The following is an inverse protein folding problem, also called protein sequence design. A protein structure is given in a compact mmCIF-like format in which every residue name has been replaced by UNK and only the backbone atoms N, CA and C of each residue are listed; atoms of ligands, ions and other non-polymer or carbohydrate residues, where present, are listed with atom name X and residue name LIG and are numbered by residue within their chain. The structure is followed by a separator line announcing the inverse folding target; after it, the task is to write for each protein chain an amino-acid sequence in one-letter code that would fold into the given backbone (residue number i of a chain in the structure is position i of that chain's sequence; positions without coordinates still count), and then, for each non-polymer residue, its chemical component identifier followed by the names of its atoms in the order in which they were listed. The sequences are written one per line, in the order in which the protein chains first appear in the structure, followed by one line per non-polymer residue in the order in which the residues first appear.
data_IF_516628870102
#
_entry.id   IF_516628870102
#
_cell.length_a   1.000
_cell.length_b   1.000
_cell.length_c   1.000
_cell.angle_alpha   90.00
_cell.angle_beta   90.00
_cell.angle_gamma   90.00
#
_symmetry.space_group_name_H-M   'P 1'
#
loop_
_entity.id
_entity.type
_entity.pdbx_description
1 polymer ?
#
# COMPACT_ATOMS: atom_id res chain seq x y z
N UNK A 1 35.69 45.72 6.56
CA UNK A 1 35.13 45.87 8.32
C UNK A 1 36.04 44.86 9.38
N UNK A 2 36.37 45.79 10.39
CA UNK A 2 37.62 44.92 10.63
C UNK A 2 38.25 43.72 11.54
N UNK A 3 39.25 43.31 11.64
CA UNK A 3 39.42 41.92 12.79
C UNK A 3 39.44 42.77 14.24
N UNK A 4 39.31 41.91 15.08
CA UNK A 4 40.07 41.54 16.36
C UNK A 4 39.66 40.15 16.81
N UNK A 5 41.00 39.21 17.01
CA UNK A 5 41.85 39.08 17.94
C UNK A 5 41.29 38.86 19.06
N UNK A 6 41.91 37.88 20.22
CA UNK A 6 42.16 37.57 21.17
C UNK A 6 42.45 36.27 21.18
N UNK A 7 43.74 35.56 20.77
CA UNK A 7 44.25 34.31 21.99
C UNK A 7 43.95 34.39 23.74
N UNK A 8 43.59 33.85 24.44
CA UNK A 8 44.69 33.11 25.60
C UNK A 8 43.75 31.72 26.18
N UNK A 9 44.52 30.97 26.33
CA UNK A 9 44.48 29.64 27.25
C UNK A 9 44.75 30.11 28.49
N UNK A 10 43.78 29.50 29.78
CA UNK A 10 44.29 28.66 30.77
C UNK A 10 42.90 27.64 31.04
N UNK A 11 43.89 26.74 31.53
CA UNK A 11 43.59 25.62 32.02
C UNK A 11 43.17 25.36 33.57
N UNK A 12 41.83 25.06 34.18
CA UNK A 12 41.52 24.83 35.82
C UNK A 12 41.20 23.02 35.43
N UNK A 13 41.42 22.63 36.28
CA UNK A 13 41.11 20.87 36.60
C UNK A 13 40.32 20.50 37.30
N UNK A 14 39.63 19.63 37.08
CA UNK A 14 39.07 18.68 38.78
C UNK A 14 37.89 18.81 38.79
N UNK A 15 37.13 18.26 38.95
CA UNK A 15 35.76 16.52 39.59
C UNK A 15 35.07 17.25 39.61
N UNK A 16 34.27 16.54 38.70
CA UNK A 16 32.64 16.04 39.00
C UNK A 16 33.00 14.59 38.33
N UNK A 17 32.68 14.02 39.57
CA UNK A 17 32.54 11.99 39.40
C UNK A 17 31.21 12.10 38.34
N UNK A 18 31.69 10.84 37.96
CA UNK A 18 30.96 9.95 37.29
C UNK A 18 29.31 10.04 37.06
N UNK A 19 28.92 10.03 35.88
CA UNK A 19 27.86 10.01 35.35
C UNK A 19 28.08 8.62 34.31
N UNK A 20 27.81 7.48 34.75
CA UNK A 20 28.03 6.74 33.66
C UNK A 20 26.50 6.67 33.04
N UNK A 21 26.46 7.62 31.90
CA UNK A 21 25.70 7.69 30.82
C UNK A 21 25.33 5.73 30.71
N UNK A 22 23.98 5.44 31.60
CA UNK A 22 23.23 4.41 30.90
C UNK A 22 22.74 4.54 29.40
N UNK A 23 23.29 4.20 28.38
CA UNK A 23 22.93 3.68 27.72
C UNK A 23 21.82 2.68 27.90
N UNK A 24 20.44 3.11 27.64
CA UNK A 24 19.26 2.44 27.93
C UNK A 24 19.34 1.61 26.88
N UNK A 25 19.72 0.42 26.50
CA UNK A 25 19.41 -0.73 25.72
C UNK A 25 18.03 -0.57 25.87
N UNK A 26 17.14 -0.58 24.47
CA UNK A 26 16.04 -0.50 24.53
C UNK A 26 15.79 -2.13 25.14
N UNK A 27 15.01 -2.23 26.02
CA UNK A 27 14.69 -3.60 26.80
C UNK A 27 13.55 -4.23 25.27
N UNK A 28 14.25 -4.49 24.23
CA UNK A 28 13.07 -5.40 23.40
C UNK A 28 12.21 -6.73 24.34
N UNK A 29 11.27 -6.52 24.54
CA UNK A 29 10.24 -7.78 24.91
C UNK A 29 10.85 -8.65 24.21
N UNK A 30 10.92 -9.85 24.46
CA UNK A 30 10.60 -11.19 23.16
C UNK A 30 9.16 -11.20 23.39
N UNK A 31 7.99 -10.69 22.95
CA UNK A 31 6.92 -10.52 22.70
C UNK A 31 7.22 -12.11 22.12
N UNK A 32 6.30 -13.02 22.56
CA UNK A 32 6.01 -14.78 22.18
C UNK A 32 6.58 -14.78 20.84
N UNK A 33 7.51 -15.67 20.94
CA UNK A 33 7.90 -16.09 19.63
C UNK A 33 8.05 -16.74 18.74
N UNK A 34 6.70 -16.52 18.15
CA UNK A 34 6.41 -16.51 16.49
C UNK A 34 6.88 -15.78 15.76
N UNK A 35 8.53 -16.52 15.41
CA UNK A 35 8.96 -15.76 13.82
C UNK A 35 8.06 -15.68 12.46
N UNK A 36 7.95 -14.21 12.65
CA UNK A 36 6.98 -14.23 11.16
C UNK A 36 7.93 -14.28 9.98
N UNK A 37 7.12 -15.15 9.36
CA UNK A 37 7.55 -15.23 7.70
C UNK A 37 7.58 -14.19 6.85
N UNK A 38 7.41 -14.82 5.33
CA UNK A 38 7.05 -14.09 4.31
C UNK A 38 5.30 -14.23 4.01
N UNK A 39 4.70 -15.67 4.28
CA UNK A 39 3.52 -15.76 4.30
C UNK A 39 2.67 -14.37 4.91
N UNK A 40 3.18 -14.09 6.36
CA UNK A 40 2.82 -13.04 6.90
C UNK A 40 2.78 -11.88 6.71
N UNK A 41 3.76 -11.64 5.22
CA UNK A 41 3.79 -10.16 4.92
C UNK A 41 2.49 -10.44 3.86
N UNK A 42 2.15 -10.97 3.19
CA UNK A 42 1.82 -11.22 2.02
C UNK A 42 0.35 -11.25 1.95
N UNK A 43 -1.12 -10.24 1.53
CA UNK A 43 -2.41 -10.71 1.20
C UNK A 43 -2.67 -12.20 1.39
N UNK A 44 -3.83 -12.27 2.54
CA UNK A 44 -4.60 -14.00 2.13
C UNK A 44 -5.44 -14.14 0.71
N UNK A 45 -5.18 -14.99 0.14
CA UNK A 45 -6.00 -15.63 -0.86
C UNK A 45 -7.38 -15.95 -0.76
N UNK A 46 -8.05 -15.33 0.53
CA UNK A 46 -9.54 -15.68 0.22
C UNK A 46 -10.25 -14.36 0.20
N UNK A 47 -9.17 -13.35 -0.30
CA UNK A 47 -9.72 -12.08 -1.05
C UNK A 47 -9.30 -11.83 -2.74
N UNK A 48 -10.07 -11.36 -3.41
CA UNK A 48 -10.08 -11.28 -4.54
C UNK A 48 -10.68 -10.22 -4.99
N UNK A 49 -10.15 -9.87 -6.63
CA UNK A 49 -10.72 -9.00 -7.37
C UNK A 49 -12.37 -9.51 -8.05
N UNK A 50 -13.09 -8.75 -8.31
CA UNK A 50 -14.81 -9.05 -8.55
C UNK A 50 -15.54 -9.76 -7.76
N UNK A 51 -14.98 -9.78 -6.02
CA UNK A 51 -15.86 -9.84 -4.84
C UNK A 51 -17.11 -8.91 -4.51
N UNK A 52 -18.44 -8.94 -4.76
CA UNK A 52 -18.77 -8.30 -3.94
C UNK A 52 -19.17 -8.19 -2.82
N UNK A 53 -19.79 -6.66 -2.10
CA UNK A 53 -19.42 -6.45 -0.82
C UNK A 53 -20.41 -7.18 0.18
N UNK A 54 -21.01 -7.98 -0.64
CA UNK A 54 -21.76 -9.17 0.77
C UNK A 54 -20.74 -10.64 0.65
N UNK A 55 -20.17 -10.93 -0.28
CA UNK A 55 -19.28 -11.79 -0.49
C UNK A 55 -18.04 -11.39 0.02
N UNK A 56 -17.42 -10.16 0.33
CA UNK A 56 -16.22 -9.60 1.07
C UNK A 56 -16.98 -9.93 2.45
N UNK A 57 -18.05 -8.97 3.03
CA UNK A 57 -18.57 -9.04 4.19
C UNK A 57 -18.52 -10.99 4.85
N UNK A 58 -19.00 -11.62 4.17
CA UNK A 58 -18.75 -12.99 4.41
C UNK A 58 -18.10 -13.76 5.13
N UNK A 59 -16.70 -13.51 3.95
CA UNK A 59 -15.24 -13.61 4.48
C UNK A 59 -14.91 -12.91 5.22
N UNK A 60 -15.17 -11.76 5.72
CA UNK A 60 -14.55 -11.10 7.14
C UNK A 60 -15.52 -11.55 8.30
N UNK A 61 -16.55 -11.60 8.25
CA UNK A 61 -17.21 -12.59 9.40
C UNK A 61 -16.80 -13.62 10.10
N UNK A 62 -16.59 -14.32 8.98
CA UNK A 62 -15.98 -15.74 9.14
C UNK A 62 -14.55 -16.10 9.62
N UNK A 63 -13.94 -15.43 8.82
CA UNK A 63 -12.18 -15.29 9.35
C UNK A 63 -11.41 -14.21 10.04
N UNK A 64 -12.11 -12.90 10.17
CA UNK A 64 -11.93 -11.97 10.90
C UNK A 64 -12.99 -11.19 11.58
N UNK A 65 -13.49 -12.02 12.98
CA UNK A 65 -14.42 -11.70 13.28
C UNK A 65 -14.27 -10.42 14.43
N UNK A 66 -13.16 -10.32 14.70
CA UNK A 66 -12.69 -9.31 15.88
C UNK A 66 -11.89 -8.64 15.45
N UNK A 67 -11.44 -8.17 14.30
CA UNK A 67 -10.89 -7.16 13.36
C UNK A 67 -11.99 -5.42 13.45
N UNK A 68 -11.51 -4.89 13.87
CA UNK A 68 -12.18 -3.28 13.38
C UNK A 68 -12.47 -2.85 12.35
N UNK A 69 -13.48 -2.62 12.47
CA UNK A 69 -14.17 -1.91 10.82
C UNK A 69 -14.27 -0.82 10.45
N UNK A 70 -13.92 0.08 9.30
CA UNK A 70 -13.89 1.49 8.70
C UNK A 70 -14.26 1.39 7.77
N UNK A 71 -15.22 2.26 7.04
CA UNK A 71 -15.42 2.61 5.58
C UNK A 71 -15.24 3.64 5.47
N UNK A 72 -15.25 3.97 3.80
CA UNK A 72 -15.20 5.60 3.20
C UNK A 72 -16.01 5.60 2.16
N UNK A 73 -16.89 6.57 2.29
CA UNK A 73 -17.78 7.17 1.43
C UNK A 73 -17.25 7.84 0.34
N UNK A 74 -17.54 8.07 -0.64
CA UNK A 74 -17.58 9.30 -2.24
C UNK A 74 -18.44 9.30 -2.47
N UNK A 75 -18.61 10.68 -3.76
CA UNK A 75 -19.49 10.76 -4.70
C UNK A 75 -19.11 10.14 -6.00
N UNK A 76 -20.35 9.42 -6.18
CA UNK A 76 -20.69 8.89 -8.11
C UNK A 76 -19.59 9.06 -8.82
N UNK A 77 -19.87 10.23 -9.28
CA UNK A 77 -19.29 11.14 -9.96
C UNK A 77 -18.27 12.41 -9.28
N UNK A 78 -16.56 12.08 -9.48
CA UNK A 78 -15.83 13.21 -8.67
C UNK A 78 -15.61 14.50 -8.95
N UNK A 79 -15.47 14.58 -10.11
CA UNK A 79 -15.42 16.02 -10.84
C UNK A 79 -16.15 17.29 -10.20
N UNK A 80 -15.12 17.88 -9.83
CA UNK A 80 -16.08 19.28 -9.44
C UNK A 80 -16.47 20.05 -10.63
N UNK A 81 -17.26 20.00 -10.83
CA UNK A 81 -18.37 20.36 -11.87
C UNK A 81 -19.61 20.68 -11.28
N UNK A 82 -20.38 21.49 -11.35
CA UNK A 82 -21.21 22.36 -10.62
C UNK A 82 -22.84 22.03 -11.66
N UNK A 83 -22.06 21.58 -12.97
CA UNK A 83 -23.16 21.16 -13.79
C UNK A 83 -23.69 19.76 -13.65
N UNK A 84 -23.15 18.91 -12.75
CA UNK A 84 -23.28 17.88 -12.72
C UNK A 84 -24.63 17.39 -12.01
N UNK A 85 -25.49 16.87 -12.05
CA UNK A 85 -26.77 16.27 -11.13
C UNK A 85 -26.96 16.29 -10.04
N UNK A 86 -28.04 16.10 -9.04
CA UNK A 86 -27.43 15.54 -7.56
C UNK A 86 -27.72 14.07 -7.95
N UNK A 87 -28.16 12.91 -8.28
CA UNK A 87 -28.06 11.59 -8.57
C UNK A 87 -26.46 11.64 -8.67
N UNK A 88 -25.60 12.62 -9.44
CA UNK A 88 -24.26 12.20 -9.77
C UNK A 88 -23.12 12.36 -8.79
N UNK A 89 -23.97 13.56 -7.51
CA UNK A 89 -22.80 13.73 -6.72
C UNK A 89 -23.42 13.05 -5.24
N UNK A 90 -24.46 11.73 -5.20
CA UNK A 90 -25.00 10.59 -3.96
C UNK A 90 -23.91 9.81 -4.44
N UNK A 91 -23.24 10.04 -2.82
CA UNK A 91 -22.15 9.22 -2.12
C UNK A 91 -22.80 7.75 -2.18
N UNK A 92 -21.49 6.65 -2.74
CA UNK A 92 -21.14 5.00 -2.71
C UNK A 92 -20.40 4.83 -1.39
N UNK A 93 -20.43 3.28 -1.47
CA UNK A 93 -18.81 3.22 -0.40
C UNK A 93 -17.78 2.73 -1.04
N UNK A 94 -16.85 3.27 -1.05
CA UNK A 94 -15.67 3.22 -2.01
C UNK A 94 -14.51 2.65 -1.13
N UNK A 95 -14.66 2.34 0.10
CA UNK A 95 -14.12 1.56 0.25
C UNK A 95 -14.33 0.86 1.90
N UNK A 96 -13.70 -0.08 2.10
CA UNK A 96 -14.11 -0.84 3.49
C UNK A 96 -12.63 -0.92 3.81
N UNK A 97 -12.65 -1.23 4.99
CA UNK A 97 -10.79 -1.30 5.79
C UNK A 97 -11.18 -2.36 7.07
N UNK A 98 -10.51 -3.68 7.30
CA UNK A 98 -10.52 -4.14 8.63
C UNK A 98 -8.71 -4.02 8.95
N UNK A 99 -9.16 -4.01 10.55
CA UNK A 99 -7.59 -3.74 10.80
C UNK A 99 -7.61 -4.56 12.32
N UNK A 100 -6.89 -5.20 12.54
CA UNK A 100 -6.44 -5.84 14.15
C UNK A 100 -4.69 -5.54 14.71
N UNK A 101 -4.58 -5.29 16.11
CA UNK A 101 -3.52 -5.02 16.34
C UNK A 101 -3.13 -6.31 17.56
N UNK A 102 -1.96 -7.35 17.33
CA UNK A 102 -2.11 -8.55 18.09
C UNK A 102 -0.34 -7.71 19.16
N UNK A 103 -1.30 -7.55 20.11
CA UNK A 103 -0.06 -7.10 20.77
C UNK A 103 0.90 -8.66 21.43
N UNK A 104 0.74 -9.54 21.06
CA UNK A 104 1.33 -10.66 20.98
C UNK A 104 2.61 -11.26 20.21
N UNK A 105 2.01 -10.66 18.85
CA UNK A 105 3.19 -10.74 18.03
C UNK A 105 3.54 -9.20 17.48
N UNK A 106 3.26 -8.66 18.25
CA UNK A 106 3.79 -7.34 18.23
C UNK A 106 3.81 -6.73 16.83
N UNK A 107 2.54 -6.73 16.33
CA UNK A 107 1.85 -6.37 15.18
C UNK A 107 0.70 -5.56 14.89
N UNK A 108 0.27 -4.70 13.79
CA UNK A 108 -0.70 -4.20 13.55
C UNK A 108 -1.13 -4.71 11.77
N UNK A 109 -1.93 -5.66 11.65
CA UNK A 109 -2.36 -5.45 10.10
C UNK A 109 -3.77 -4.95 9.91
N UNK A 110 -3.49 -4.44 8.80
CA UNK A 110 -4.68 -3.88 8.26
C UNK A 110 -5.14 -4.60 6.50
N UNK A 111 -6.25 -5.08 6.35
CA UNK A 111 -6.54 -4.77 4.74
C UNK A 111 -7.55 -3.43 4.38
N UNK A 112 -7.20 -3.01 3.39
CA UNK A 112 -8.29 -2.22 2.64
C UNK A 112 -8.81 -2.19 1.39
N UNK A 113 -10.11 -2.24 1.30
CA UNK A 113 -10.79 -2.98 0.18
C UNK A 113 -11.33 -1.78 -0.89
N UNK A 114 -10.65 -1.16 -1.99
CA UNK A 114 -11.37 -0.69 -2.70
C UNK A 114 -12.59 -0.94 -4.09
N UNK A 115 -13.77 -0.97 -3.61
CA UNK A 115 -14.83 -1.12 -4.33
C UNK A 115 -14.83 0.12 -5.97
N UNK A 116 -15.53 -0.67 -6.79
CA UNK A 116 -16.32 -0.01 -7.86
C UNK A 116 -17.75 0.62 -7.72
N UNK A 117 -17.95 1.83 -8.45
CA UNK A 117 -19.43 2.43 -7.91
C UNK A 117 -20.48 1.05 -8.60
N UNK A 118 -21.64 1.72 -7.53
CA UNK A 118 -22.69 0.62 -7.73
C UNK A 118 -22.81 0.88 -9.83
N UNK A 119 -22.43 1.78 -10.67
CA UNK A 119 -22.62 1.96 -11.76
C UNK A 119 -22.12 0.71 -12.79
N UNK A 120 -21.33 -0.17 -11.74
CA UNK A 120 -20.23 -1.11 -11.93
C UNK A 120 -20.48 -2.57 -11.11
N UNK A 121 -21.22 -2.42 -10.09
CA UNK A 121 -21.51 -3.65 -9.29
C UNK A 121 -21.07 -3.23 -7.90
N UNK A 122 -20.58 -2.46 -7.41
CA UNK A 122 -19.79 -2.53 -6.02
C UNK A 122 -18.94 -3.87 -6.23
N UNK A 123 -18.02 -3.89 -6.57
CA UNK A 123 -16.85 -4.93 -6.85
C UNK A 123 -15.77 -4.60 -5.92
N UNK A 124 -15.10 -5.46 -5.93
CA UNK A 124 -13.48 -4.72 -5.41
C UNK A 124 -12.89 -5.28 -6.63
N UNK A 125 -11.98 -4.15 -6.74
CA UNK A 125 -10.59 -3.82 -7.78
C UNK A 125 -9.80 -3.38 -6.81
N UNK A 126 -9.64 -3.33 -6.03
CA UNK A 126 -8.51 -3.28 -5.32
C UNK A 126 -8.18 -3.54 -3.94
N UNK A 127 -7.02 -4.36 -3.71
CA UNK A 127 -6.93 -4.94 -2.18
C UNK A 127 -5.49 -4.16 -1.30
N UNK A 128 -5.31 -3.84 -0.77
CA UNK A 128 -4.18 -3.20 0.09
C UNK A 128 -3.85 -3.61 1.16
N UNK A 129 -3.31 -4.95 1.35
CA UNK A 129 -2.88 -4.94 2.56
C UNK A 129 -1.36 -4.95 3.16
N UNK A 130 -1.58 -4.71 4.89
CA UNK A 130 -0.39 -3.56 5.07
C UNK A 130 -0.18 -4.11 6.85
N UNK A 131 1.21 -4.49 7.02
CA UNK A 131 1.28 -5.29 8.09
C UNK A 131 2.31 -3.79 8.93
N UNK A 132 2.78 -3.97 9.98
CA UNK A 132 3.60 -3.03 11.34
C UNK A 132 4.10 -3.56 12.25
N UNK A 133 5.43 -2.97 12.34
CA UNK A 133 5.97 -3.87 13.71
C UNK A 133 5.29 -2.89 14.52
N UNK A 134 4.83 -3.01 15.65
CA UNK A 134 4.61 -2.27 16.74
C UNK A 134 6.02 -1.42 17.51
N UNK A 135 5.40 -0.80 18.52
CA UNK A 135 6.54 0.60 19.01
C UNK A 135 7.00 -1.28 20.67
N UNK A 136 8.69 -1.14 20.39
CA UNK A 136 9.35 -1.71 20.93
C UNK A 136 9.85 -3.41 19.68
N UNK A 137 8.92 -3.53 18.85
CA UNK A 137 9.82 -4.63 17.87
C UNK A 137 10.66 -3.95 17.06
N UNK A 138 12.08 -4.69 16.81
CA UNK A 138 13.08 -4.51 16.57
C UNK A 138 12.24 -4.40 14.67
N UNK A 139 12.10 -5.46 13.85
CA UNK A 139 11.53 -5.37 12.65
C UNK A 139 10.61 -6.99 12.52
N UNK A 140 9.73 -6.74 11.57
CA UNK A 140 9.45 -8.12 11.20
C UNK A 140 10.28 -9.51 10.14
N UNK A 141 10.50 -9.18 9.06
CA UNK A 141 11.45 -9.92 8.59
C UNK A 141 12.09 -9.54 7.92
N UNK A 142 13.80 -10.32 8.19
CA UNK A 142 14.57 -9.54 6.79
C UNK A 142 14.31 -9.64 5.76
N UNK A 143 14.46 -8.22 5.09
CA UNK A 143 14.51 -7.31 4.02
C UNK A 143 15.09 -8.99 2.57
N UNK A 144 16.24 -9.57 2.92
CA UNK A 144 16.64 -10.69 2.19
C UNK A 144 15.88 -11.83 2.28
N UNK A 145 15.23 -12.01 2.80
CA UNK A 145 13.86 -13.41 2.94
C UNK A 145 12.74 -12.84 2.25
N UNK A 146 12.54 -11.33 2.22
CA UNK A 146 11.47 -10.93 1.56
C UNK A 146 11.80 -10.80 0.15
N UNK A 147 12.99 -10.55 -0.30
CA UNK A 147 13.68 -10.78 -1.28
C UNK A 147 13.62 -11.69 -2.36
N UNK A 148 14.08 -12.81 -1.48
CA UNK A 148 14.07 -14.39 -1.83
C UNK A 148 12.53 -14.87 -2.25
N UNK A 149 11.65 -14.73 -1.17
CA UNK A 149 10.43 -15.22 -1.31
C UNK A 149 9.45 -15.00 -2.08
N UNK A 150 9.71 -13.47 -2.87
CA UNK A 150 9.50 -12.72 -4.00
C UNK A 150 9.49 -13.09 -5.04
N UNK A 151 11.08 -13.37 -5.73
CA UNK A 151 11.93 -14.64 -6.37
C UNK A 151 11.02 -15.55 -6.58
N UNK A 152 11.23 -16.01 -5.71
CA UNK A 152 10.54 -17.75 -4.84
C UNK A 152 9.06 -17.92 -6.12
N UNK A 153 8.44 -16.54 -6.02
CA UNK A 153 7.36 -16.86 -6.78
C UNK A 153 6.53 -16.60 -7.82
N UNK A 154 7.28 -15.49 -8.20
CA UNK A 154 7.13 -14.83 -9.10
C UNK A 154 8.13 -14.27 -10.21
N UNK A 155 8.94 -14.88 -9.89
CA UNK A 155 10.95 -14.71 -10.50
C UNK A 155 11.44 -13.16 -10.85
N UNK A 156 11.70 -12.34 -11.50
CA UNK A 156 12.46 -11.28 -11.32
C UNK A 156 10.82 -10.37 -11.21
N UNK A 157 11.34 -9.46 -10.23
CA UNK A 157 10.75 -8.30 -10.28
C UNK A 157 10.67 -7.28 -11.74
N UNK A 158 9.37 -6.69 -11.81
CA UNK A 158 9.42 -6.00 -13.10
C UNK A 158 9.52 -4.70 -12.76
N UNK A 159 9.51 -3.97 -11.37
CA UNK A 159 10.14 -2.80 -11.08
C UNK A 159 10.77 -2.41 -9.79
N UNK A 160 11.03 -1.09 -9.12
CA UNK A 160 11.15 -1.10 -7.87
C UNK A 160 12.84 -1.30 -7.30
N UNK A 161 13.37 0.03 -6.36
CA UNK A 161 14.65 0.01 -5.95
C UNK A 161 14.95 -0.40 -4.89
N UNK A 162 15.70 -0.18 -4.01
CA UNK A 162 15.99 -0.31 -2.81
C UNK A 162 17.13 0.76 -2.36
N UNK A 163 16.50 0.99 -1.15
CA UNK A 163 17.87 2.13 -0.46
C UNK A 163 18.09 1.75 0.76
N UNK A 164 18.36 2.26 1.65
CA UNK A 164 18.94 2.05 3.08
C UNK A 164 17.75 1.91 4.18
N UNK A 165 16.53 3.02 3.41
CA UNK A 165 15.68 3.24 4.26
C UNK A 165 14.30 2.17 3.95
N UNK A 166 13.82 1.66 2.67
CA UNK A 166 12.71 1.56 1.50
C UNK A 166 13.33 0.65 1.01
N UNK A 167 12.49 -0.64 0.46
CA UNK A 167 12.90 -1.37 -0.87
C UNK A 167 11.25 -1.54 -1.46
N UNK A 168 11.28 -1.77 -2.62
CA UNK A 168 10.24 -2.07 -3.36
C UNK A 168 10.33 -3.27 -4.25
N UNK A 169 9.09 -3.68 -4.78
CA UNK A 169 9.12 -4.78 -5.74
C UNK A 169 7.61 -4.86 -6.56
N UNK A 170 7.77 -4.56 -7.73
CA UNK A 170 7.08 -4.48 -8.89
C UNK A 170 6.37 -5.56 -9.61
N UNK A 171 5.17 -5.73 -9.67
CA UNK A 171 5.24 -7.20 -11.11
C UNK A 171 3.86 -6.61 -11.67
N UNK A 172 3.62 -6.97 -12.75
CA UNK A 172 2.51 -6.76 -13.71
C UNK A 172 1.53 -8.37 -14.43
N UNK A 173 0.65 -7.96 -14.55
CA UNK A 173 0.01 -9.36 -15.22
C UNK A 173 -1.09 -8.97 -16.02
N UNK A 174 -1.32 -9.72 -17.24
CA UNK A 174 -2.42 -10.04 -18.05
C UNK A 174 -3.69 -10.35 -17.86
N UNK A 175 -4.76 -10.92 -18.35
CA UNK A 175 -6.15 -10.99 -17.74
C UNK A 175 -6.37 -12.43 -17.60
N UNK A 176 -5.36 -13.44 -18.01
CA UNK A 176 -5.16 -14.66 -17.65
C UNK A 176 -4.34 -14.55 -16.38
N UNK A 177 -3.86 -13.61 -15.67
CA UNK A 177 -3.35 -13.29 -14.44
C UNK A 177 -1.78 -14.32 -14.51
N UNK A 178 -1.55 -14.25 -16.29
CA UNK A 178 0.33 -14.13 -15.90
C UNK A 178 0.85 -13.12 -15.89
N UNK A 179 2.00 -13.75 -15.77
CA UNK A 179 3.36 -12.72 -15.44
C UNK A 179 3.80 -11.77 -16.97
N UNK A 180 3.70 -10.59 -17.34
CA UNK A 180 3.82 -9.99 -18.16
C UNK A 180 5.36 -9.77 -18.98
N UNK A 181 6.04 -10.66 -19.74
CA UNK A 181 7.33 -10.47 -20.06
C UNK A 181 7.80 -8.77 -20.28
N UNK A 182 8.44 -8.83 -19.22
CA UNK A 182 9.29 -6.91 -19.64
C UNK A 182 8.34 -6.07 -19.02
N UNK A 183 7.55 -6.92 -18.02
CA UNK A 183 6.07 -5.63 -17.98
C UNK A 183 6.98 -4.35 -17.20
N UNK A 184 8.03 -3.97 -16.85
CA UNK A 184 8.49 -3.04 -16.56
C UNK A 184 8.53 -1.54 -17.16
N UNK A 185 9.08 -1.81 -18.69
CA UNK A 185 9.09 -1.29 -19.87
C UNK A 185 7.69 -1.16 -20.22
N UNK A 186 6.59 -1.73 -20.35
CA UNK A 186 5.74 -1.58 -21.25
C UNK A 186 4.17 -1.31 -20.20
N UNK A 187 4.73 -1.22 -18.79
CA UNK A 187 3.54 -1.16 -17.82
C UNK A 187 3.27 0.33 -16.92
N UNK A 188 5.10 0.42 -17.19
CA UNK A 188 5.09 1.53 -16.23
C UNK A 188 4.56 2.78 -16.42
N UNK A 189 4.12 3.12 -17.60
CA UNK A 189 3.66 4.00 -18.23
C UNK A 189 2.17 4.26 -17.85
N UNK A 190 2.20 3.33 -16.93
CA UNK A 190 0.31 3.25 -16.87
C UNK A 190 -0.16 4.16 -15.27
N UNK A 191 1.07 4.20 -14.65
CA UNK A 191 0.70 4.98 -13.19
C UNK A 191 0.78 6.14 -13.30
N UNK A 192 1.44 7.03 -13.41
CA UNK A 192 1.21 8.36 -14.04
C UNK A 192 -0.18 8.63 -14.82
N UNK A 193 -1.04 7.44 -15.78
CA UNK A 193 -2.14 8.25 -16.14
C UNK A 193 -3.83 7.71 -15.19
N UNK A 194 -3.13 6.78 -13.90
CA UNK A 194 -3.61 6.59 -12.88
C UNK A 194 -3.80 7.62 -11.79
N UNK A 195 -3.04 8.66 -11.95
CA UNK A 195 -3.09 9.90 -10.84
C UNK A 195 -4.35 10.58 -10.90
N UNK A 196 -4.93 10.71 -9.74
CA UNK A 196 -6.28 11.45 -10.14
C UNK A 196 -7.05 11.44 -10.80
N UNK A 197 -7.31 9.86 -11.50
CA UNK A 197 -8.14 9.49 -12.36
C UNK A 197 -9.80 9.87 -12.04
N UNK A 198 -10.24 9.91 -10.98
CA UNK A 198 -11.78 9.96 -11.21
C UNK A 198 -11.72 11.85 -11.11
N UNK A 199 -10.86 12.64 -11.17
CA UNK A 199 -10.89 14.15 -11.97
C UNK A 199 -10.56 14.28 -13.47
N UNK A 200 -10.42 13.33 -14.20
CA UNK A 200 -10.23 13.39 -15.65
C UNK A 200 -11.96 14.14 -16.07
N UNK A 201 -11.61 14.06 -17.77
CA UNK A 201 -12.37 14.14 -18.43
C UNK A 201 -12.89 12.74 -19.07
N UNK A 202 -13.46 12.34 -19.97
CA UNK A 202 -13.64 11.27 -20.13
C UNK A 202 -12.80 10.97 -21.66
N UNK A 203 -12.40 12.15 -21.98
CA UNK A 203 -11.31 11.70 -23.09
C UNK A 203 -10.16 11.01 -22.90
N UNK A 204 -9.32 11.62 -21.55
CA UNK A 204 -8.33 11.01 -20.88
C UNK A 204 -8.65 10.14 -19.81
N UNK A 205 -9.67 9.51 -19.80
CA UNK A 205 -10.39 8.48 -19.03
C UNK A 205 -10.50 7.35 -19.99
N UNK A 206 -10.83 7.78 -21.69
CA UNK A 206 -10.64 6.59 -22.76
C UNK A 206 -9.28 6.15 -23.08
N UNK A 207 -8.86 7.27 -23.26
CA UNK A 207 -7.10 6.87 -23.48
C UNK A 207 -6.28 6.05 -22.81
N UNK A 208 -6.19 6.33 -21.20
CA UNK A 208 -6.31 5.14 -19.97
C UNK A 208 -6.79 3.93 -20.26
N UNK A 209 -8.19 3.72 -20.85
CA UNK A 209 -8.60 2.28 -21.24
C UNK A 209 -7.81 1.55 -21.94
N UNK A 210 -7.49 2.49 -23.46
CA UNK A 210 -6.72 2.41 -23.87
C UNK A 210 -5.46 1.82 -23.92
N UNK A 211 -4.69 2.51 -23.05
CA UNK A 211 -3.04 2.43 -22.89
C UNK A 211 -3.21 1.01 -21.95
N UNK A 212 -4.52 0.50 -21.25
CA UNK A 212 -4.00 -1.05 -19.93
C UNK A 212 -4.36 -1.73 -21.16
N UNK A 213 -5.60 -1.76 -22.07
CA UNK A 213 -5.33 -2.78 -23.05
C UNK A 213 -4.46 -2.96 -24.14
N UNK A 214 -3.96 -2.16 -24.78
CA UNK A 214 -2.97 -1.70 -25.51
C UNK A 214 -1.15 -2.66 -25.02
N UNK A 215 -1.28 -2.10 -23.70
CA UNK A 215 0.14 -2.65 -23.05
C UNK A 215 -0.31 -4.43 -22.57
N UNK A 216 -1.67 -4.54 -22.30
CA UNK A 216 -2.22 -5.82 -22.14
C UNK A 216 -1.44 -5.88 -19.97
N UNK A 217 -1.54 -4.81 -19.52
CA UNK A 217 -1.10 -5.07 -18.04
C UNK A 217 -2.51 -4.55 -17.03
N UNK A 218 -3.78 -5.55 -17.02
CA UNK A 218 -4.63 -5.86 -16.29
C UNK A 218 -4.71 -5.58 -14.94
N UNK A 219 -3.77 -6.55 -14.22
CA UNK A 219 -3.09 -6.36 -13.04
C UNK A 219 -2.06 -5.79 -12.75
N UNK A 220 -2.08 -5.59 -11.30
CA UNK A 220 -0.62 -4.99 -10.63
C UNK A 220 -0.52 -5.84 -9.45
N UNK A 221 0.76 -6.14 -8.34
CA UNK A 221 0.86 -6.51 -7.57
C UNK A 221 2.15 -5.62 -7.17
N UNK A 222 2.44 -4.59 -5.96
CA UNK A 222 3.26 -3.77 -5.69
C UNK A 222 3.33 -4.05 -4.45
N UNK A 223 4.67 -3.92 -3.52
CA UNK A 223 4.71 -4.54 -2.58
C UNK A 223 6.39 -3.65 -2.11
N UNK A 224 5.76 -2.67 -1.10
CA UNK A 224 6.94 -1.37 -0.54
C UNK A 224 7.02 -1.65 0.93
N UNK A 225 8.26 -1.93 1.52
CA UNK A 225 8.93 -2.20 2.91
C UNK A 225 9.39 -0.60 2.96
N UNK A 226 9.10 -0.56 4.34
CA UNK A 226 10.17 0.63 5.03
C UNK A 226 11.29 -0.65 5.76
N UNK A 227 12.20 0.13 6.12
CA UNK A 227 12.87 -0.66 6.94
C UNK A 227 13.73 -0.38 8.02
N UNK A 228 14.74 -0.94 8.44
CA UNK A 228 15.32 -1.03 10.15
C UNK A 228 16.45 -1.45 9.82
N UNK A 229 17.59 -0.34 10.01
CA UNK A 229 19.06 -0.99 9.76
C UNK A 229 19.34 -1.15 8.39
N UNK A 230 18.45 -1.16 7.29
CA UNK A 230 19.02 -1.61 5.71
C UNK A 230 18.75 -3.11 5.93
N UNK A 231 18.12 -3.49 6.95
CA UNK A 231 18.12 -5.55 7.35
C UNK A 231 16.60 -5.50 7.57
N UNK A 232 15.84 -5.38 8.46
CA UNK A 232 15.00 -5.44 8.87
C UNK A 232 13.85 -4.96 8.56
N UNK A 233 12.47 -5.38 8.05
CA UNK A 233 10.93 -4.73 7.40
C UNK A 233 10.44 -4.31 8.66
N UNK A 234 10.16 -3.23 8.72
CA UNK A 234 9.41 -2.53 9.88
C UNK A 234 7.91 -2.58 9.61
N UNK A 235 7.55 -2.21 7.99
CA UNK A 235 6.44 -2.13 7.79
C UNK A 235 6.38 -2.63 6.24
N UNK A 236 5.38 -3.23 6.21
CA UNK A 236 4.78 -3.91 4.36
C UNK A 236 3.56 -3.32 3.86
N UNK A 237 3.53 -2.61 3.16
CA UNK A 237 2.18 -2.29 1.92
C UNK A 237 2.16 -2.90 1.20
N UNK A 238 1.42 -3.88 0.95
CA UNK A 238 1.25 -4.68 -0.53
C UNK A 238 -0.04 -4.62 -1.26
N UNK A 239 0.25 -3.67 -1.99
CA UNK A 239 -1.36 -3.61 -3.31
C UNK A 239 -1.28 -3.99 -4.54
N UNK A 240 -2.29 -4.63 -4.20
CA UNK A 240 -2.84 -5.77 -5.51
C UNK A 240 -3.89 -4.84 -6.15
N UNK A 241 -3.67 -4.17 -8.00
CA UNK A 241 -5.00 -3.46 -8.33
C UNK A 241 -5.33 -4.43 -9.75
N UNK A 242 -6.98 -4.12 -10.22
CA UNK A 242 -7.03 -4.62 -11.22
C UNK A 242 -7.13 -3.23 -12.23
N UNK A 243 -6.61 -3.16 -12.95
CA UNK A 243 -6.46 -1.21 -13.32
C UNK A 243 -7.26 -1.34 -14.65
N UNK A 244 -8.09 -2.90 -15.30
CA UNK A 244 -9.13 -2.74 -16.16
C UNK A 244 -10.45 -2.53 -15.45
N UNK A 245 -10.28 -2.92 -14.32
CA UNK A 245 -11.86 -2.80 -13.73
C UNK A 245 -11.87 -1.38 -12.73
N UNK A 246 -11.00 -0.65 -12.67
CA UNK A 246 -10.79 0.75 -12.37
C UNK A 246 -11.31 1.52 -13.14
N UNK A 247 -10.55 1.33 -14.54
CA UNK A 247 -10.74 2.02 -15.83
C UNK A 247 -12.26 2.33 -15.95
N UNK A 248 -12.69 0.95 -16.34
CA UNK A 248 -13.86 0.78 -16.76
C UNK A 248 -15.27 1.60 -16.07
N UNK A 249 -14.78 1.57 -14.61
CA UNK A 249 -15.47 2.41 -13.43
C UNK A 249 -15.46 4.07 -13.83
N UNK A 250 -14.77 4.28 -13.89
CA UNK A 250 -14.31 5.56 -13.77
C UNK A 250 -14.78 6.37 -15.22
N UNK A 251 -14.94 5.49 -16.14
CA UNK A 251 -15.75 5.87 -17.56
C UNK A 251 -16.82 6.01 -17.14
N UNK A 252 -17.59 4.92 -17.00
CA UNK A 252 -18.86 5.04 -16.44
C UNK A 252 -19.39 6.55 -15.76
N UNK A 253 -18.49 6.37 -14.15
CA UNK A 253 -18.59 7.68 -13.42
C UNK A 253 -18.70 8.83 -13.90
N UNK A 254 -18.09 9.29 -15.14
CA UNK A 254 -17.08 10.60 -15.60
C UNK A 254 -18.69 10.89 -16.28
N UNK A 255 -19.08 10.25 -16.97
CA UNK A 255 -20.55 10.51 -18.00
C UNK A 255 -21.43 10.24 -17.36
N UNK A 256 -21.45 9.96 -16.00
CA UNK A 256 -23.26 9.88 -15.10
C UNK A 256 -23.49 11.05 -14.86
N UNK A 257 -24.73 11.62 -15.42
CA UNK A 257 -25.58 12.47 -14.59
C UNK A 257 -24.66 13.92 -15.39
N UNK A 258 -24.35 13.84 -16.29
CA UNK A 258 -24.03 15.15 -17.75
C UNK A 258 -25.22 15.13 -18.40
N UNK A 259 -26.04 16.00 -18.11
CA UNK A 259 -27.35 16.24 -19.08
C UNK A 259 -26.46 16.71 -20.49
#
# INVERSE_FOLDING_TARGET
MPRAAVLAVLVFLASFLQAFSSSRTPNFTEAGSQELGLADLMPSSLFAFGMSVGELEKVIQSRYPTWARSERKRATNNRNDPSLSAKAKTPYLQTLSISHESSAQGIRQSYSFALTSPLSGNRVYSIVYKVEALDGVRGLVPVNTWAAGLFSRWGEKHGGARSETRARATYFFDLDHELIKEGGKICDQIYPSFHRLDEKTIDEVNKLADLVVSTGCAYAKDNIVSLVDALLISSSIFYSVDFASQAADVQRRVVFGED
#
